data_IF_781516449518
#
_entry.id   IF_781516449518
#
_cell.length_a   1.000
_cell.length_b   1.000
_cell.length_c   1.000
_cell.angle_alpha   90.00
_cell.angle_beta   90.00
_cell.angle_gamma   90.00
#
_symmetry.space_group_name_H-M   'P 1'
#
loop_
_entity.id
_entity.type
_entity.pdbx_description
1 polymer ?
#
# COMPACT_ATOMS: atom_id res chain seq x y z
N UNK A 1 19.95 3.39 -10.23
CA UNK A 1 18.66 3.52 -9.45
C UNK A 1 18.10 2.10 -9.37
N UNK A 2 18.37 0.71 -9.12
CA UNK A 2 17.99 -0.22 -8.88
C UNK A 2 17.03 -0.51 -7.34
N UNK A 3 15.89 -0.99 -7.48
CA UNK A 3 15.62 -1.39 -6.24
C UNK A 3 14.22 -0.01 -5.39
N UNK A 4 13.86 0.48 -6.07
CA UNK A 4 12.58 1.74 -5.89
C UNK A 4 11.45 0.80 -6.53
N UNK A 5 10.50 0.99 -5.52
CA UNK A 5 8.95 0.50 -5.57
C UNK A 5 8.16 2.09 -5.20
N UNK A 6 7.44 2.34 -6.43
CA UNK A 6 6.71 3.53 -6.59
C UNK A 6 4.74 2.23 -6.89
N UNK A 7 4.27 2.27 -6.45
CA UNK A 7 2.80 2.56 -5.97
C UNK A 7 1.58 3.31 -6.08
N UNK A 8 0.68 3.10 -6.78
CA UNK A 8 -0.32 4.23 -6.47
C UNK A 8 -1.92 2.95 -6.42
N UNK A 9 -2.87 3.59 -5.24
CA UNK A 9 -3.31 2.38 -4.84
C UNK A 9 -4.60 2.76 -5.29
N UNK A 10 -5.52 2.96 -6.05
CA UNK A 10 -6.83 3.05 -6.79
C UNK A 10 -8.12 2.41 -6.31
N UNK A 11 -8.04 1.34 -5.60
CA UNK A 11 -9.07 0.85 -5.58
C UNK A 11 -9.40 -0.49 -6.00
N UNK A 12 -10.03 -1.74 -5.65
CA UNK A 12 -10.54 -3.05 -6.97
C UNK A 12 -11.76 -3.01 -7.66
N UNK A 13 -12.45 -2.97 -6.93
CA UNK A 13 -13.83 -2.99 -7.59
C UNK A 13 -14.75 -2.10 -8.04
N UNK A 14 -14.67 -0.71 -7.15
CA UNK A 14 -15.48 0.73 -7.26
C UNK A 14 -14.27 1.74 -7.67
N UNK A 15 -13.99 1.90 -9.21
CA UNK A 15 -13.38 3.03 -9.33
C UNK A 15 -11.95 3.50 -7.93
N UNK A 16 -12.83 4.89 -7.60
CA UNK A 16 -11.74 5.78 -6.01
C UNK A 16 -12.36 5.21 -4.70
N UNK A 17 -13.72 4.38 -4.68
CA UNK A 17 -14.61 3.95 -4.51
C UNK A 17 -14.16 3.18 -3.35
N UNK A 18 -13.07 2.21 -2.33
CA UNK A 18 -12.58 0.90 -2.02
C UNK A 18 -12.10 1.22 -0.95
N UNK A 19 -12.53 0.69 0.06
CA UNK A 19 -11.69 0.28 1.54
C UNK A 19 -10.97 -0.46 1.61
N UNK A 20 -9.85 -0.59 1.83
CA UNK A 20 -8.96 -1.71 1.32
C UNK A 20 -8.70 -2.23 3.16
N UNK A 21 -9.39 -3.28 2.61
CA UNK A 21 -9.12 -4.39 4.24
C UNK A 21 -7.59 -4.60 4.53
N UNK A 22 -7.47 -4.84 6.34
CA UNK A 22 -6.38 -5.35 6.66
C UNK A 22 -5.76 -6.23 5.98
N UNK A 23 -6.23 -7.03 5.05
CA UNK A 23 -5.59 -8.64 4.53
C UNK A 23 -5.04 -7.97 3.17
N UNK A 24 -5.66 -7.60 2.54
CA UNK A 24 -5.29 -7.03 1.41
C UNK A 24 -4.11 -6.22 1.55
N UNK A 25 -3.79 -5.13 2.79
CA UNK A 25 -2.72 -4.71 3.00
C UNK A 25 -1.53 -5.40 3.52
N UNK A 26 -1.71 -6.44 4.01
CA UNK A 26 -0.47 -7.32 4.26
C UNK A 26 -0.05 -7.94 3.32
N UNK A 27 -1.16 -8.66 2.39
CA UNK A 27 -0.60 -9.33 1.25
C UNK A 27 0.26 -8.28 0.19
N UNK A 28 -0.22 -7.01 -0.25
CA UNK A 28 0.49 -6.02 -0.99
C UNK A 28 1.64 -5.71 -0.16
N UNK A 29 1.85 -5.33 1.24
CA UNK A 29 3.21 -5.49 1.76
C UNK A 29 3.84 -6.56 1.76
N UNK A 30 3.45 -7.60 2.38
CA UNK A 30 4.28 -9.24 1.92
C UNK A 30 4.90 -9.13 -0.13
N UNK A 31 3.99 -8.70 -0.71
CA UNK A 31 4.48 -8.79 -1.74
C UNK A 31 5.89 -7.56 -2.04
N UNK A 32 5.65 -6.57 -1.65
CA UNK A 32 6.61 -5.46 -1.65
C UNK A 32 8.14 -5.91 -0.96
N UNK A 33 7.50 -6.53 0.37
CA UNK A 33 9.16 -7.21 1.16
C UNK A 33 9.63 -8.57 0.35
N UNK A 34 9.00 -8.85 -0.18
CA UNK A 34 9.82 -10.30 -1.00
C UNK A 34 10.96 -9.69 -2.42
N UNK A 35 10.30 -8.43 -2.61
CA UNK A 35 11.05 -7.26 -3.68
C UNK A 35 12.00 -6.99 -3.23
N UNK A 36 12.42 -7.18 -1.35
CA UNK A 36 13.77 -6.64 -0.99
C UNK A 36 14.20 -5.46 -1.47
N UNK A 37 13.28 -3.99 -2.13
CA UNK A 37 13.79 -2.57 -2.31
C UNK A 37 14.38 -2.11 -1.33
N UNK A 38 15.14 -1.09 -1.91
CA UNK A 38 15.69 0.09 -1.10
C UNK A 38 14.59 0.87 -0.35
N UNK A 39 14.19 1.55 -1.78
CA UNK A 39 12.87 2.60 -0.94
C UNK A 39 11.44 2.33 -0.91
N UNK A 40 10.45 2.61 -1.04
CA UNK A 40 8.79 2.29 -1.29
C UNK A 40 8.29 3.60 -0.85
N UNK A 41 7.07 3.72 -2.39
CA UNK A 41 6.51 5.08 -2.25
C UNK A 41 5.15 4.77 -2.40
N UNK A 42 4.33 4.68 -1.46
CA UNK A 42 2.49 4.08 -1.91
C UNK A 42 2.17 5.35 -1.47
N UNK A 43 1.04 5.46 -2.98
CA UNK A 43 -0.01 6.31 -2.86
C UNK A 43 -1.35 6.23 -2.96
N UNK A 44 -2.08 6.50 -1.82
CA UNK A 44 -3.46 5.90 -1.94
C UNK A 44 -4.01 6.96 -2.53
N UNK A 45 -5.28 6.86 -3.18
CA UNK A 45 -5.83 8.00 -4.57
C UNK A 45 -7.60 7.08 -4.67
N UNK A 46 -7.93 6.17 -3.45
CA UNK A 46 -8.85 5.75 -3.38
C UNK A 46 -10.21 6.66 -2.36
N UNK A 47 -10.30 8.10 -2.74
CA UNK A 47 -10.87 8.66 -1.97
C UNK A 47 -11.22 9.01 -0.55
N UNK A 48 -12.44 8.55 -0.02
CA UNK A 48 -12.33 8.72 1.37
C UNK A 48 -12.01 7.97 2.25
N UNK A 49 -11.24 6.85 1.47
CA UNK A 49 -10.62 6.05 2.60
C UNK A 49 -8.93 6.46 2.12
N UNK A 50 -9.07 7.38 1.92
CA UNK A 50 -7.15 7.04 1.70
C UNK A 50 -6.02 7.76 2.55
N UNK A 51 -6.66 8.41 3.41
CA UNK A 51 -5.92 8.46 4.76
C UNK A 51 -6.11 7.29 5.61
N UNK A 52 -7.21 6.72 5.83
CA UNK A 52 -7.38 5.81 6.83
C UNK A 52 -5.83 4.33 6.27
N UNK A 53 -6.66 4.01 5.03
CA UNK A 53 -5.42 3.22 4.51
C UNK A 53 -4.00 3.36 4.68
N UNK A 54 -3.97 4.51 4.28
CA UNK A 54 -2.36 5.45 3.95
C UNK A 54 -1.56 4.57 5.34
N UNK A 55 -2.52 5.81 6.73
CA UNK A 55 -1.92 5.19 7.90
C UNK A 55 -1.58 3.94 7.90
N UNK A 56 -2.71 3.01 8.13
CA UNK A 56 -2.73 1.59 8.48
C UNK A 56 -1.81 0.74 7.68
N UNK A 57 -1.47 1.25 5.85
CA UNK A 57 -0.09 0.64 5.20
C UNK A 57 1.31 0.71 5.83
N UNK A 58 1.02 2.48 6.11
CA UNK A 58 2.11 2.95 7.08
C UNK A 58 3.05 1.73 8.25
N UNK A 59 1.59 1.73 9.13
CA UNK A 59 2.12 1.03 10.34
C UNK A 59 2.45 -0.61 9.75
N UNK A 60 1.72 -1.43 8.70
CA UNK A 60 2.32 -2.42 8.54
C UNK A 60 3.48 -2.87 7.85
N UNK A 61 4.02 -1.57 7.31
CA UNK A 61 5.21 -1.76 6.53
C UNK A 61 6.55 -1.40 7.68
N UNK A 62 5.83 -0.26 8.79
CA UNK A 62 6.89 -0.12 9.48
C UNK A 62 7.04 -1.38 10.74
N UNK A 63 6.02 -2.14 10.47
CA UNK A 63 6.15 -2.89 11.88
C UNK A 63 6.70 -4.99 10.74
N UNK A 64 7.32 -4.94 9.65
CA UNK A 64 7.94 -5.63 9.27
C UNK A 64 8.91 -5.39 8.00
N UNK A 65 9.08 -4.16 8.16
CA UNK A 65 10.43 -3.76 6.69
C UNK A 65 11.25 -3.23 7.90
#
# INVERSE_FOLDING_TARGET
>A
VKDIIYLRMHGREVWYGYDYSRDELLDIAKRIAELSPRKVYVFFNNNHWMLNNARLMKRILEERL
#
